data_IF_714750535325
#
_entry.id   IF_714750535325
#
_cell.length_a   1.000
_cell.length_b   1.000
_cell.length_c   1.000
_cell.angle_alpha   90.00
_cell.angle_beta   90.00
_cell.angle_gamma   90.00
#
_symmetry.space_group_name_H-M   'P 1'
#
loop_
_entity.id
_entity.type
_entity.pdbx_description
1 polymer ?
2 non-polymer ?
3 non-polymer ?
4 water ?
#
# COMPACT_ATOMS: atom_id res chain seq x y z
N UNK A 16 20.75 -0.20 4.37
CA UNK A 16 20.82 -0.15 5.86
C UNK A 16 19.41 0.05 6.46
N UNK A 17 19.23 -0.43 7.69
CA UNK A 17 17.99 -0.26 8.42
C UNK A 17 17.95 1.16 8.98
N UNK A 18 16.89 1.90 8.67
CA UNK A 18 16.77 3.32 9.02
C UNK A 18 16.23 3.60 10.41
N UNK A 19 15.56 2.61 11.03
CA UNK A 19 14.89 2.81 12.32
C UNK A 19 13.63 3.66 12.18
N UNK A 21 9.52 4.14 9.98
CA UNK A 21 8.26 3.45 9.69
C UNK A 21 7.68 3.89 8.35
N UNK A 22 7.27 2.92 7.54
CA UNK A 22 6.43 3.16 6.38
C UNK A 22 4.97 2.94 6.75
N UNK A 23 4.14 3.91 6.42
CA UNK A 23 2.70 3.90 6.68
C UNK A 23 2.04 3.86 5.29
N UNK A 24 1.48 2.72 4.94
CA UNK A 24 0.90 2.53 3.61
C UNK A 24 -0.59 2.26 3.77
N UNK A 25 -1.40 3.03 3.04
CA UNK A 25 -2.88 2.88 3.13
C UNK A 25 -3.43 2.84 1.70
N UNK A 26 -4.27 1.85 1.44
CA UNK A 26 -5.02 1.79 0.18
C UNK A 26 -6.52 1.96 0.50
N UNK A 27 -7.19 2.70 -0.37
CA UNK A 27 -8.62 2.92 -0.30
C UNK A 27 -9.36 2.44 -1.57
N UNK A 28 -10.57 1.93 -1.33
CA UNK A 28 -11.52 1.56 -2.37
C UNK A 28 -12.82 2.33 -2.12
N UNK A 29 -13.31 2.96 -3.15
CA UNK A 29 -14.52 3.71 -3.04
C UNK A 29 -15.66 2.81 -3.45
N UNK A 30 -16.87 3.12 -2.98
CA UNK A 30 -18.04 2.26 -3.29
C UNK A 30 -18.26 2.13 -4.79
N UNK A 31 -18.56 0.90 -5.21
CA UNK A 31 -18.74 0.56 -6.61
C UNK A 31 -19.78 1.44 -7.32
N UNK A 32 -20.85 1.77 -6.61
CA UNK A 32 -21.95 2.50 -7.22
C UNK A 32 -21.77 4.03 -7.30
N UNK A 33 -20.67 4.56 -6.78
CA UNK A 33 -20.40 6.00 -6.91
C UNK A 33 -20.16 6.29 -8.41
N UNK A 34 -20.84 7.28 -8.99
CA UNK A 34 -20.55 7.62 -10.41
C UNK A 34 -19.06 7.91 -10.61
N UNK A 35 -18.45 7.47 -11.72
CA UNK A 35 -17.00 7.68 -11.90
C UNK A 35 -16.60 9.16 -11.88
N UNK A 36 -17.50 10.06 -12.30
CA UNK A 36 -17.21 11.49 -12.24
C UNK A 36 -17.01 11.92 -10.80
N UNK A 37 -17.83 11.45 -9.87
CA UNK A 37 -17.61 11.83 -8.46
C UNK A 37 -16.44 11.07 -7.83
N UNK A 38 -16.22 9.83 -8.24
CA UNK A 38 -15.01 9.14 -7.80
C UNK A 38 -13.77 9.95 -8.12
N UNK A 39 -13.71 10.45 -9.36
CA UNK A 39 -12.57 11.25 -9.81
C UNK A 39 -12.39 12.55 -9.02
N UNK A 40 -13.50 13.27 -8.75
CA UNK A 40 -13.46 14.50 -7.98
C UNK A 40 -12.90 14.23 -6.60
N UNK A 41 -13.43 13.21 -5.96
CA UNK A 41 -12.95 12.79 -4.64
C UNK A 41 -11.47 12.40 -4.64
N UNK A 43 -9.01 13.18 -6.84
CA UNK A 43 -8.20 14.38 -7.07
C UNK A 43 -8.17 15.28 -5.82
N UNK A 44 -9.32 15.53 -5.23
CA UNK A 44 -9.37 16.41 -4.07
C UNK A 44 -8.55 15.87 -2.89
N UNK A 45 -8.68 14.56 -2.63
CA UNK A 45 -7.92 13.85 -1.59
C UNK A 45 -6.43 13.92 -1.85
N UNK A 46 -6.01 13.61 -3.08
CA UNK A 46 -4.58 13.68 -3.45
C UNK A 46 -4.01 15.07 -3.16
N UNK A 47 -4.70 16.11 -3.62
CA UNK A 47 -4.28 17.50 -3.38
C UNK A 47 -4.17 17.82 -1.90
N UNK A 48 -5.16 17.38 -1.12
CA UNK A 48 -5.24 17.70 0.32
C UNK A 48 -4.13 17.01 1.09
N UNK A 49 -3.88 15.73 0.80
CA UNK A 49 -2.79 14.99 1.44
C UNK A 49 -1.43 15.56 1.10
N UNK A 50 -1.23 15.90 -0.16
CA UNK A 50 0.05 16.37 -0.62
C UNK A 50 0.41 17.79 -0.10
N UNK A 51 -0.59 18.54 0.37
CA UNK A 51 -0.40 19.84 1.02
C UNK A 51 -0.03 19.74 2.51
N UNK A 52 -0.08 18.56 3.09
CA UNK A 52 0.12 18.40 4.54
C UNK A 52 1.54 18.59 5.04
N UNK A 53 2.56 18.19 4.27
CA UNK A 53 3.92 18.39 4.85
C UNK A 53 4.24 19.80 5.35
N UNK A 54 3.68 20.84 4.73
CA UNK A 54 3.88 22.22 5.19
C UNK A 54 3.21 22.53 6.54
N UNK A 55 2.17 21.76 6.87
CA UNK A 55 1.42 21.90 8.10
C UNK A 55 1.91 20.92 9.18
N UNK A 56 2.32 19.73 8.77
CA UNK A 56 2.63 18.62 9.69
C UNK A 56 4.09 18.21 9.56
N UNK A 57 4.91 18.72 10.46
CA UNK A 57 6.36 18.60 10.35
C UNK A 57 6.86 17.16 10.51
N UNK A 58 6.12 16.32 11.22
CA UNK A 58 6.56 14.92 11.41
C UNK A 58 6.48 14.06 10.13
N UNK A 59 5.81 14.52 9.07
CA UNK A 59 5.80 13.78 7.80
C UNK A 59 7.17 13.84 7.16
N UNK A 60 7.80 12.68 6.96
CA UNK A 60 9.14 12.61 6.35
C UNK A 60 9.02 12.45 4.82
N UNK A 61 7.98 11.77 4.37
CA UNK A 61 7.66 11.64 2.96
C UNK A 61 6.19 11.28 2.89
N UNK A 62 5.47 11.82 1.91
CA UNK A 62 4.07 11.45 1.66
C UNK A 62 3.75 11.65 0.18
N UNK A 63 2.99 10.71 -0.36
CA UNK A 63 2.46 10.87 -1.70
C UNK A 63 1.16 10.08 -1.82
N UNK A 64 0.30 10.54 -2.73
CA UNK A 64 -0.93 9.82 -3.05
C UNK A 64 -0.87 9.39 -4.52
N UNK A 65 -1.11 8.11 -4.74
CA UNK A 65 -1.15 7.52 -6.07
C UNK A 65 -2.57 7.14 -6.43
N UNK A 66 -2.96 7.51 -7.64
CA UNK A 66 -4.28 7.14 -8.16
C UNK A 66 -4.13 5.97 -9.16
N UNK A 67 -4.88 4.90 -8.94
CA UNK A 67 -4.71 3.70 -9.72
C UNK A 67 -4.85 3.89 -11.22
N UNK A 69 -4.14 0.99 -13.30
CA UNK A 69 -4.34 -0.37 -13.78
C UNK A 69 -5.82 -0.81 -13.72
N UNK A 70 -6.47 -0.95 -14.89
CA UNK A 70 -7.90 -1.26 -14.88
C UNK A 70 -8.19 -2.69 -14.44
N UNK A 71 -7.12 -3.49 -14.37
CA UNK A 71 -7.19 -4.83 -13.76
C UNK A 71 -7.28 -4.84 -12.25
N UNK A 72 -7.00 -3.71 -11.60
CA UNK A 72 -7.10 -3.59 -10.15
C UNK A 72 -8.36 -2.81 -9.77
N UNK A 73 -8.85 -3.01 -8.57
CA UNK A 73 -10.11 -2.42 -8.15
C UNK A 73 -10.04 -1.40 -7.00
N UNK A 74 -8.87 -1.21 -6.41
CA UNK A 74 -8.67 -0.19 -5.39
C UNK A 74 -8.26 1.07 -6.09
N UNK A 75 -8.68 2.21 -5.57
CA UNK A 75 -8.55 3.47 -6.31
C UNK A 75 -7.40 4.38 -5.90
N UNK A 76 -7.05 4.35 -4.64
CA UNK A 76 -6.17 5.32 -4.05
C UNK A 76 -5.12 4.64 -3.17
N UNK A 77 -3.85 5.06 -3.32
CA UNK A 77 -2.77 4.61 -2.47
C UNK A 77 -2.18 5.84 -1.77
N UNK A 78 -1.91 5.70 -0.47
CA UNK A 78 -1.14 6.67 0.28
C UNK A 78 0.13 5.97 0.75
N UNK A 79 1.26 6.53 0.38
CA UNK A 79 2.54 6.01 0.74
C UNK A 79 3.25 7.09 1.54
N UNK A 80 3.75 6.74 2.71
CA UNK A 80 4.35 7.72 3.58
C UNK A 80 5.39 7.13 4.51
N UNK A 81 6.26 7.99 5.01
CA UNK A 81 7.36 7.64 5.91
C UNK A 81 7.36 8.57 7.12
N UNK A 82 7.60 7.97 8.30
CA UNK A 82 7.69 8.67 9.59
C UNK A 82 8.82 8.04 10.40
N UNK A 83 9.22 8.71 11.47
CA UNK A 83 10.29 8.19 12.35
C UNK A 83 9.82 7.02 13.19
N UNK A 84 8.56 7.03 13.58
CA UNK A 84 8.02 6.02 14.48
C UNK A 84 6.49 6.05 14.51
N UNK A 85 5.87 5.10 15.20
CA UNK A 85 4.40 5.03 15.23
C UNK A 85 3.73 6.17 16.00
N UNK A 86 4.43 6.79 16.95
CA UNK A 86 3.88 7.93 17.70
C UNK A 86 3.66 9.07 16.70
N UNK A 87 4.62 9.23 15.79
CA UNK A 87 4.52 10.27 14.75
C UNK A 87 3.40 9.95 13.74
N UNK A 88 3.25 8.68 13.35
CA UNK A 88 2.12 8.28 12.50
C UNK A 88 0.79 8.70 13.15
N UNK A 89 0.67 8.48 14.46
CA UNK A 89 -0.55 8.77 15.18
C UNK A 89 -0.76 10.29 15.31
N UNK A 90 0.33 11.01 15.53
CA UNK A 90 0.28 12.50 15.52
C UNK A 90 -0.28 13.03 14.20
N UNK A 91 0.29 12.55 13.10
CA UNK A 91 -0.23 12.82 11.77
C UNK A 91 -1.71 12.42 11.60
N UNK A 92 -2.07 11.21 12.04
CA UNK A 92 -3.43 10.69 11.77
C UNK A 92 -4.52 11.55 12.44
N UNK A 93 -4.22 12.01 13.64
CA UNK A 93 -5.14 12.82 14.47
C UNK A 93 -5.09 14.32 14.21
N UNK A 94 -4.11 14.75 13.40
CA UNK A 94 -3.89 16.17 13.15
C UNK A 94 -5.11 16.74 12.40
N UNK A 95 -5.63 17.92 12.82
CA UNK A 95 -6.83 18.47 12.22
C UNK A 95 -6.78 18.60 10.69
N UNK A 96 -5.62 18.95 10.17
CA UNK A 96 -5.42 19.10 8.72
C UNK A 96 -5.53 17.74 8.03
N UNK A 97 -4.99 16.71 8.66
CA UNK A 97 -5.13 15.38 8.12
C UNK A 97 -6.58 14.86 8.21
N UNK A 98 -7.22 15.10 9.34
CA UNK A 98 -8.62 14.69 9.50
C UNK A 98 -9.49 15.32 8.42
N UNK A 99 -9.30 16.61 8.14
CA UNK A 99 -10.04 17.27 7.04
C UNK A 99 -9.81 16.58 5.69
N UNK A 100 -8.54 16.24 5.41
CA UNK A 100 -8.20 15.53 4.15
C UNK A 100 -8.94 14.20 4.07
N UNK A 101 -8.91 13.45 5.18
CA UNK A 101 -9.59 12.17 5.28
C UNK A 101 -11.10 12.26 5.08
N UNK A 102 -11.70 13.34 5.57
CA UNK A 102 -13.14 13.53 5.42
C UNK A 102 -13.58 13.65 3.98
N UNK A 103 -12.66 14.07 3.12
CA UNK A 103 -12.96 14.14 1.66
C UNK A 103 -13.51 12.77 1.14
N UNK A 104 -12.98 11.69 1.71
CA UNK A 104 -13.37 10.33 1.34
C UNK A 104 -14.60 9.78 2.05
N UNK A 105 -15.09 10.48 3.09
CA UNK A 105 -16.06 9.87 3.99
C UNK A 105 -17.34 9.41 3.29
N UNK A 106 -17.87 10.24 2.42
CA UNK A 106 -19.14 9.93 1.78
C UNK A 106 -19.07 8.77 0.81
N UNK A 107 -17.90 8.54 0.20
CA UNK A 107 -17.76 7.56 -0.88
C UNK A 107 -16.95 6.30 -0.57
N UNK A 108 -16.20 6.33 0.54
CA UNK A 108 -15.30 5.23 0.91
C UNK A 108 -16.07 3.93 1.19
N UNK A 109 -15.53 2.83 0.70
CA UNK A 109 -16.00 1.49 1.00
C UNK A 109 -15.04 0.77 1.94
N UNK A 110 -13.75 0.78 1.62
CA UNK A 110 -12.76 0.00 2.38
C UNK A 110 -11.45 0.75 2.52
N UNK A 111 -10.78 0.50 3.64
CA UNK A 111 -9.43 0.97 3.92
C UNK A 111 -8.59 -0.22 4.36
N UNK A 112 -7.40 -0.30 3.81
CA UNK A 112 -6.41 -1.34 4.11
C UNK A 112 -5.13 -0.61 4.51
N UNK A 113 -4.50 -1.03 5.60
CA UNK A 113 -3.28 -0.37 6.02
C UNK A 113 -2.29 -1.31 6.69
N UNK A 114 -1.02 -1.13 6.35
CA UNK A 114 0.09 -1.81 7.00
C UNK A 114 1.12 -0.77 7.34
N UNK A 115 1.63 -0.82 8.58
CA UNK A 115 2.72 0.04 9.02
C UNK A 115 3.87 -0.88 9.30
N UNK A 116 5.01 -0.60 8.69
CA UNK A 116 6.18 -1.46 8.87
C UNK A 116 7.48 -0.72 9.01
N UNK A 117 8.45 -1.38 9.67
CA UNK A 117 9.73 -0.78 9.95
C UNK A 117 10.66 -0.92 8.76
N UNK A 118 11.46 0.11 8.53
CA UNK A 118 12.54 0.06 7.54
C UNK A 118 13.76 0.77 8.03
N UNK B 16 11.23 15.21 -9.04
CA UNK B 16 10.96 15.08 -10.51
C UNK B 16 10.19 13.79 -10.82
N UNK B 17 9.28 13.86 -11.80
CA UNK B 17 8.53 12.72 -12.36
C UNK B 17 9.46 11.68 -13.01
N UNK B 18 9.37 10.44 -12.53
CA UNK B 18 10.22 9.36 -13.03
C UNK B 18 9.67 8.67 -14.28
N UNK B 19 8.35 8.73 -14.54
CA UNK B 19 7.78 7.95 -15.66
C UNK B 19 7.82 6.44 -15.38
N UNK B 21 6.38 3.12 -12.44
CA UNK B 21 5.16 2.64 -11.81
C UNK B 21 5.49 2.04 -10.46
N UNK B 22 4.73 2.42 -9.44
CA UNK B 22 4.74 1.76 -8.16
C UNK B 22 3.58 0.79 -8.12
N UNK B 23 3.90 -0.43 -7.76
CA UNK B 23 2.93 -1.49 -7.59
C UNK B 23 2.88 -1.80 -6.09
N UNK B 24 1.76 -1.46 -5.46
CA UNK B 24 1.60 -1.63 -4.01
C UNK B 24 0.48 -2.60 -3.75
N UNK B 25 0.78 -3.65 -2.97
CA UNK B 25 -0.19 -4.67 -2.58
C UNK B 25 -0.19 -4.82 -1.07
N UNK B 26 -1.38 -4.85 -0.46
CA UNK B 26 -1.56 -5.18 0.96
C UNK B 26 -2.38 -6.45 1.02
N UNK B 27 -2.00 -7.34 1.94
CA UNK B 27 -2.72 -8.59 2.16
C UNK B 27 -3.17 -8.69 3.62
N UNK B 28 -4.35 -9.23 3.80
CA UNK B 28 -4.82 -9.60 5.13
C UNK B 28 -5.01 -11.12 5.16
N UNK B 29 -4.51 -11.77 6.20
CA UNK B 29 -4.75 -13.19 6.40
C UNK B 29 -6.01 -13.37 7.26
N UNK B 30 -6.58 -14.57 7.21
CA UNK B 30 -7.76 -14.84 8.01
C UNK B 30 -7.47 -14.67 9.51
N UNK B 31 -8.46 -14.18 10.27
CA UNK B 31 -8.30 -13.94 11.70
C UNK B 31 -8.03 -15.23 12.46
N UNK B 32 -8.68 -16.31 12.02
CA UNK B 32 -8.59 -17.60 12.75
C UNK B 32 -7.37 -18.45 12.40
N UNK B 33 -6.37 -17.86 11.78
CA UNK B 33 -5.12 -18.55 11.59
C UNK B 33 -4.28 -18.39 12.89
N UNK B 34 -3.70 -19.50 13.37
CA UNK B 34 -2.88 -19.38 14.58
C UNK B 34 -1.71 -18.43 14.41
N UNK B 35 -1.33 -17.77 15.49
CA UNK B 35 -0.20 -16.82 15.49
C UNK B 35 1.06 -17.36 14.79
N UNK B 36 1.51 -18.56 15.17
CA UNK B 36 2.72 -19.17 14.63
C UNK B 36 2.58 -19.44 13.16
N UNK B 37 1.37 -19.81 12.72
CA UNK B 37 1.16 -20.04 11.28
C UNK B 37 1.21 -18.73 10.51
N UNK B 38 0.57 -17.69 11.04
CA UNK B 38 0.72 -16.36 10.41
C UNK B 38 2.19 -15.94 10.31
N UNK B 39 2.95 -16.13 11.38
CA UNK B 39 4.39 -15.79 11.33
C UNK B 39 5.16 -16.59 10.28
N UNK B 40 4.88 -17.89 10.18
CA UNK B 40 5.59 -18.76 9.24
C UNK B 40 5.28 -18.32 7.81
N UNK B 41 3.99 -18.10 7.54
CA UNK B 41 3.54 -17.67 6.24
C UNK B 41 4.16 -16.31 5.85
N UNK B 43 6.80 -14.71 7.10
CA UNK B 43 8.24 -14.80 6.95
C UNK B 43 8.65 -15.50 5.65
N UNK B 44 7.96 -16.59 5.32
CA UNK B 44 8.29 -17.32 4.10
C UNK B 44 7.97 -16.50 2.84
N UNK B 45 6.84 -15.80 2.86
CA UNK B 45 6.45 -14.93 1.75
C UNK B 45 7.44 -13.78 1.60
N UNK B 46 7.80 -13.13 2.72
CA UNK B 46 8.78 -12.04 2.66
C UNK B 46 10.11 -12.50 2.03
N UNK B 47 10.62 -13.64 2.49
CA UNK B 47 11.88 -14.17 1.96
C UNK B 47 11.73 -14.46 0.49
N UNK B 48 10.65 -15.15 0.11
CA UNK B 48 10.45 -15.54 -1.31
C UNK B 48 10.37 -14.32 -2.25
N UNK B 49 9.58 -13.34 -1.86
CA UNK B 49 9.42 -12.12 -2.66
C UNK B 49 10.71 -11.35 -2.78
N UNK B 50 11.43 -11.20 -1.67
CA UNK B 50 12.64 -10.37 -1.67
C UNK B 50 13.81 -11.01 -2.42
N UNK B 51 13.74 -12.32 -2.66
CA UNK B 51 14.67 -13.07 -3.49
C UNK B 51 14.36 -12.98 -5.01
N UNK B 52 13.19 -12.47 -5.37
CA UNK B 52 12.78 -12.46 -6.78
C UNK B 52 13.67 -11.60 -7.70
N UNK B 53 14.24 -10.50 -7.20
CA UNK B 53 15.06 -9.72 -8.16
C UNK B 53 16.20 -10.48 -8.87
N UNK B 54 16.73 -11.53 -8.23
CA UNK B 54 17.76 -12.35 -8.86
C UNK B 54 17.18 -13.22 -10.00
N UNK B 55 15.86 -13.35 -10.06
CA UNK B 55 15.21 -14.23 -11.03
C UNK B 55 14.33 -13.49 -12.02
N UNK B 56 13.89 -12.28 -11.64
CA UNK B 56 12.96 -11.47 -12.45
C UNK B 56 13.59 -10.10 -12.70
N UNK B 57 14.09 -9.94 -13.92
CA UNK B 57 14.98 -8.84 -14.27
C UNK B 57 14.29 -7.46 -14.31
N UNK B 58 12.96 -7.45 -14.44
CA UNK B 58 12.25 -6.19 -14.62
C UNK B 58 11.94 -5.52 -13.26
N UNK B 59 12.20 -6.19 -12.14
CA UNK B 59 11.92 -5.58 -10.85
C UNK B 59 12.95 -4.49 -10.60
N UNK B 60 12.52 -3.25 -10.44
CA UNK B 60 13.47 -2.17 -10.13
C UNK B 60 13.73 -2.10 -8.63
N UNK B 61 12.70 -2.31 -7.83
CA UNK B 61 12.84 -2.36 -6.39
C UNK B 61 11.67 -3.19 -5.89
N UNK B 62 11.92 -3.99 -4.84
CA UNK B 62 10.86 -4.69 -4.16
C UNK B 62 11.19 -4.92 -2.70
N UNK B 63 10.16 -4.88 -1.87
CA UNK B 63 10.30 -5.14 -0.45
C UNK B 63 8.97 -5.60 0.10
N UNK B 64 9.03 -6.42 1.13
CA UNK B 64 7.87 -6.83 1.90
C UNK B 64 7.99 -6.33 3.36
N UNK B 65 6.93 -5.67 3.83
CA UNK B 65 6.83 -5.17 5.18
C UNK B 65 5.75 -5.92 5.94
N UNK B 66 6.08 -6.37 7.14
CA UNK B 66 5.11 -6.99 8.02
C UNK B 66 4.57 -5.96 9.05
N UNK B 67 3.25 -5.92 9.18
CA UNK B 67 2.58 -4.95 10.04
C UNK B 67 3.09 -5.05 11.45
N UNK B 69 1.91 -2.34 13.69
CA UNK B 69 0.95 -1.52 14.41
C UNK B 69 -0.25 -2.35 14.90
N UNK B 70 -0.37 -2.53 16.23
CA UNK B 70 -1.50 -3.33 16.71
C UNK B 70 -2.88 -2.70 16.47
N UNK B 71 -2.95 -1.42 16.13
CA UNK B 71 -4.21 -0.79 15.75
C UNK B 71 -4.63 -1.05 14.32
N UNK B 72 -3.79 -1.71 13.52
CA UNK B 72 -4.17 -2.04 12.13
C UNK B 72 -4.47 -3.52 11.98
N UNK B 73 -5.28 -3.89 11.00
CA UNK B 73 -5.71 -5.30 10.89
C UNK B 73 -5.13 -6.06 9.70
N UNK B 74 -4.53 -5.37 8.74
CA UNK B 74 -3.90 -6.00 7.60
C UNK B 74 -2.49 -6.43 7.99
N UNK B 75 -1.94 -7.38 7.25
CA UNK B 75 -0.76 -8.11 7.69
C UNK B 75 0.53 -7.83 6.92
N UNK B 76 0.42 -7.81 5.60
CA UNK B 76 1.60 -7.82 4.75
C UNK B 76 1.48 -6.68 3.71
N UNK B 77 2.56 -5.93 3.53
CA UNK B 77 2.67 -4.95 2.46
C UNK B 77 3.75 -5.40 1.47
N UNK B 78 3.45 -5.27 0.18
CA UNK B 78 4.43 -5.46 -0.89
C UNK B 78 4.55 -4.10 -1.59
N UNK B 79 5.73 -3.53 -1.55
CA UNK B 79 6.02 -2.24 -2.16
C UNK B 79 7.05 -2.51 -3.23
N UNK B 80 6.79 -2.04 -4.44
CA UNK B 80 7.65 -2.35 -5.57
C UNK B 80 7.62 -1.25 -6.64
N UNK B 81 8.65 -1.23 -7.46
CA UNK B 81 8.76 -0.28 -8.56
C UNK B 81 9.13 -1.01 -9.86
N UNK B 82 8.50 -0.58 -10.94
CA UNK B 82 8.79 -1.08 -12.28
C UNK B 82 8.78 0.08 -13.22
N UNK B 83 9.37 -0.11 -14.40
CA UNK B 83 9.37 0.94 -15.42
C UNK B 83 7.98 1.25 -15.98
N UNK B 84 7.13 0.23 -16.05
CA UNK B 84 5.87 0.34 -16.77
C UNK B 84 4.96 -0.82 -16.39
N UNK B 85 3.70 -0.75 -16.81
CA UNK B 85 2.72 -1.77 -16.46
C UNK B 85 2.90 -3.13 -17.14
N UNK B 86 3.47 -3.13 -18.33
CA UNK B 86 3.86 -4.39 -18.99
C UNK B 86 4.82 -5.16 -18.09
N UNK B 87 5.77 -4.45 -17.48
CA UNK B 87 6.76 -5.07 -16.60
C UNK B 87 6.08 -5.62 -15.33
N UNK B 88 5.14 -4.86 -14.75
CA UNK B 88 4.34 -5.38 -13.62
C UNK B 88 3.67 -6.71 -14.01
N UNK B 89 3.08 -6.77 -15.19
CA UNK B 89 2.41 -7.99 -15.67
C UNK B 89 3.37 -9.14 -15.90
N UNK B 90 4.54 -8.84 -16.48
CA UNK B 90 5.63 -9.81 -16.67
C UNK B 90 6.02 -10.44 -15.31
N UNK B 91 6.21 -9.59 -14.31
CA UNK B 91 6.49 -9.99 -12.94
C UNK B 91 5.36 -10.83 -12.37
N UNK B 92 4.12 -10.37 -12.53
CA UNK B 92 2.96 -11.05 -11.93
C UNK B 92 2.85 -12.53 -12.30
N UNK B 93 2.99 -12.82 -13.59
CA UNK B 93 2.86 -14.19 -14.11
C UNK B 93 4.19 -15.00 -14.17
N UNK B 94 5.30 -14.39 -13.80
CA UNK B 94 6.60 -15.09 -13.80
C UNK B 94 6.51 -16.29 -12.88
N UNK B 95 6.97 -17.45 -13.34
CA UNK B 95 6.83 -18.65 -12.51
C UNK B 95 7.37 -18.49 -11.08
N UNK B 96 8.49 -17.78 -10.90
CA UNK B 96 9.07 -17.60 -9.58
C UNK B 96 8.19 -16.77 -8.66
N UNK B 97 7.51 -15.79 -9.23
CA UNK B 97 6.54 -15.00 -8.50
C UNK B 97 5.26 -15.79 -8.21
N UNK B 98 4.78 -16.57 -9.18
CA UNK B 98 3.60 -17.41 -8.89
C UNK B 98 3.87 -18.36 -7.70
N UNK B 99 5.05 -18.97 -7.67
CA UNK B 99 5.46 -19.83 -6.54
C UNK B 99 5.42 -19.06 -5.23
N UNK B 100 5.97 -17.84 -5.26
CA UNK B 100 5.97 -17.00 -4.05
C UNK B 100 4.54 -16.72 -3.54
N UNK B 101 3.64 -16.37 -4.45
CA UNK B 101 2.25 -16.06 -4.09
C UNK B 101 1.46 -17.23 -3.51
N UNK B 102 1.74 -18.44 -4.00
CA UNK B 102 1.14 -19.67 -3.40
C UNK B 102 1.42 -19.86 -1.91
N UNK B 103 2.49 -19.29 -1.41
CA UNK B 103 2.78 -19.29 0.02
C UNK B 103 1.59 -18.75 0.85
N UNK B 104 0.87 -17.76 0.31
CA UNK B 104 -0.28 -17.16 0.97
C UNK B 104 -1.61 -17.88 0.76
N UNK B 105 -1.63 -18.86 -0.16
CA UNK B 105 -2.91 -19.39 -0.66
C UNK B 105 -3.83 -19.93 0.45
N UNK B 106 -3.28 -20.69 1.41
CA UNK B 106 -4.11 -21.30 2.46
C UNK B 106 -4.66 -20.33 3.52
N UNK B 107 -4.00 -19.20 3.71
CA UNK B 107 -4.33 -18.29 4.82
C UNK B 107 -4.86 -16.93 4.39
N UNK B 108 -4.73 -16.61 3.11
CA UNK B 108 -5.12 -15.28 2.63
C UNK B 108 -6.61 -15.03 2.74
N UNK B 109 -6.99 -13.82 3.17
CA UNK B 109 -8.41 -13.43 3.22
C UNK B 109 -8.68 -12.36 2.15
N UNK B 110 -7.85 -11.34 2.11
CA UNK B 110 -8.07 -10.18 1.25
C UNK B 110 -6.78 -9.70 0.63
N UNK B 111 -6.90 -9.19 -0.59
CA UNK B 111 -5.80 -8.51 -1.31
C UNK B 111 -6.30 -7.16 -1.77
N UNK B 112 -5.50 -6.14 -1.53
CA UNK B 112 -5.75 -4.76 -2.00
C UNK B 112 -4.56 -4.35 -2.84
N UNK B 113 -4.78 -3.75 -4.00
CA UNK B 113 -3.68 -3.30 -4.86
C UNK B 113 -3.99 -2.02 -5.62
N UNK B 114 -3.00 -1.14 -5.64
CA UNK B 114 -3.03 0.06 -6.47
C UNK B 114 -1.68 0.11 -7.21
N UNK B 115 -1.77 0.38 -8.52
CA UNK B 115 -0.63 0.64 -9.39
C UNK B 115 -0.71 2.09 -9.85
N UNK B 116 0.33 2.85 -9.58
CA UNK B 116 0.34 4.27 -9.92
C UNK B 116 1.67 4.78 -10.45
N UNK B 117 1.59 5.85 -11.24
CA UNK B 117 2.78 6.46 -11.82
C UNK B 117 3.56 7.37 -10.84
N UNK B 118 4.90 7.35 -10.90
CA UNK B 118 5.70 8.31 -10.13
C UNK B 118 6.85 8.82 -10.98
#
# INVERSE_FOLDING_TARGET
XGSDKIHHHHHHENLYFQGXVKHIVLFKLRDDVPVEEKLVVXNSFKEAIEALPAKISVIRKIEVGLNXNPGETWNIALYSEFDNLDDVKFYATHPEHVAAGKILAETKESRACVDYEF
XGSDKIHHHHHHENLYFQGXVKHIVLFKLRDDVPVEEKLVVXNSFKEAIEALPAKISVIRKIEVGLNXNPGETWNIALYSEFDNLDDVKFYATHPEHVAAGKILAETKESRACVDYEF
#
